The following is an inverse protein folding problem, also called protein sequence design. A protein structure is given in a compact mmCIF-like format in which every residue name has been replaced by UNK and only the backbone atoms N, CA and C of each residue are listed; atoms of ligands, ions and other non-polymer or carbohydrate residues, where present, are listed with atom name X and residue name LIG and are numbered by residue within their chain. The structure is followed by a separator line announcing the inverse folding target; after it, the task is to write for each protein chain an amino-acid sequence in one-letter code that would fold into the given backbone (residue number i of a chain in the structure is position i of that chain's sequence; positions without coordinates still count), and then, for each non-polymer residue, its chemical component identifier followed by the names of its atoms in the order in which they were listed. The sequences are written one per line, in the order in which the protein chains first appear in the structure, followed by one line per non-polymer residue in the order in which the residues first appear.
data_IF_283902605361
#
_entry.id   IF_283902605361
#
_cell.length_a   1.000
_cell.length_b   1.000
_cell.length_c   1.000
_cell.angle_alpha   90.00
_cell.angle_beta   90.00
_cell.angle_gamma   90.00
#
_symmetry.space_group_name_H-M   'P 1'
#
loop_
_entity.id
_entity.type
_entity.pdbx_description
1 polymer ?
#
# COMPACT_ATOMS: atom_id res chain seq x y z
N UNK A 1 15.62 17.11 -18.55
CA UNK A 1 15.29 16.91 -17.51
C UNK A 1 15.75 15.43 -16.60
N UNK A 2 16.46 15.45 -15.62
CA UNK A 2 17.06 14.49 -14.62
C UNK A 2 15.73 14.17 -14.25
N UNK A 3 15.12 12.52 -14.17
CA UNK A 3 14.12 12.09 -13.38
C UNK A 3 15.01 11.26 -12.17
N UNK A 4 14.55 12.62 -11.45
CA UNK A 4 14.50 12.07 -9.95
C UNK A 4 14.16 10.53 -9.20
N UNK A 5 15.54 9.99 -9.20
CA UNK A 5 14.90 8.34 -9.22
C UNK A 5 14.88 7.93 -7.83
N UNK A 6 13.70 7.82 -7.58
CA UNK A 6 12.73 7.05 -6.39
C UNK A 6 13.26 6.23 -5.80
N UNK A 7 14.08 6.60 -4.77
CA UNK A 7 15.17 4.84 -3.98
C UNK A 7 13.96 3.79 -3.56
N UNK A 8 12.96 3.76 -4.23
CA UNK A 8 12.04 2.52 -4.14
C UNK A 8 12.27 1.48 -4.13
N UNK A 9 12.82 0.74 -3.06
CA UNK A 9 13.25 -0.98 -2.88
C UNK A 9 11.72 -1.70 -3.59
N UNK A 10 11.77 -2.23 -3.97
CA UNK A 10 11.12 -3.81 -3.97
C UNK A 10 11.56 -4.75 -3.05
N UNK A 11 10.82 -5.10 -2.23
CA UNK A 11 10.52 -6.65 -1.57
C UNK A 11 9.51 -7.54 -2.06
N UNK A 12 10.44 -8.60 -1.94
CA UNK A 12 9.29 -9.87 -1.93
C UNK A 12 9.32 -10.43 -0.76
N UNK A 13 8.15 -10.33 -0.64
CA UNK A 13 6.93 -11.16 0.80
C UNK A 13 6.03 -12.25 -0.24
N UNK A 14 6.15 -13.33 1.13
CA UNK A 14 6.03 -14.67 0.85
C UNK A 14 4.33 -14.55 2.14
N UNK A 15 3.08 -14.53 1.61
CA UNK A 15 2.35 -14.33 2.78
C UNK A 15 0.84 -15.67 2.57
N UNK A 16 0.86 -16.44 3.71
CA UNK A 16 0.09 -17.53 3.68
C UNK A 16 -1.42 -17.29 2.60
N UNK A 17 -2.11 -18.17 2.06
CA UNK A 17 -3.22 -17.97 1.30
C UNK A 17 -4.10 -17.46 2.46
N UNK A 18 -4.78 -17.74 3.40
CA UNK A 18 -5.62 -17.24 4.74
C UNK A 18 -5.41 -16.20 5.12
N UNK A 19 -4.63 -15.43 5.10
CA UNK A 19 -4.01 -14.17 5.38
C UNK A 19 -4.41 -12.98 4.30
N UNK A 20 -4.12 -13.53 2.95
CA UNK A 20 -4.32 -12.87 1.79
C UNK A 20 -5.81 -12.79 1.74
N UNK A 21 -6.99 -13.68 2.00
CA UNK A 21 -8.52 -13.73 1.83
C UNK A 21 -8.74 -12.82 3.01
N UNK A 22 -8.39 -12.26 4.09
CA UNK A 22 -8.87 -11.85 5.34
C UNK A 22 -8.33 -10.71 4.88
N UNK A 23 -7.20 -9.98 4.42
CA UNK A 23 -6.92 -8.30 4.16
C UNK A 23 -7.38 -7.89 2.76
N UNK A 24 -8.22 -9.42 1.98
CA UNK A 24 -9.18 -8.88 0.55
C UNK A 24 -10.11 -8.23 1.18
N UNK A 25 -10.69 -9.10 2.16
CA UNK A 25 -12.03 -8.67 2.33
C UNK A 25 -12.09 -7.34 3.56
N UNK A 26 -11.00 -7.39 4.55
CA UNK A 26 -11.00 -6.00 5.28
C UNK A 26 -10.56 -5.00 4.28
N UNK A 27 -9.82 -4.99 2.93
CA UNK A 27 -9.50 -3.59 1.94
C UNK A 27 -11.26 -3.82 1.29
N UNK A 28 -11.91 -4.48 1.09
CA UNK A 28 -13.06 -4.45 0.77
C UNK A 28 -14.08 -3.52 1.65
N UNK A 29 -14.14 -4.04 2.85
CA UNK A 29 -14.58 -3.07 3.69
C UNK A 29 -14.15 -1.42 3.87
N UNK A 30 -13.31 -1.30 4.25
CA UNK A 30 -12.78 -0.11 3.78
C UNK A 30 -12.94 0.57 2.79
N UNK A 31 -12.61 -0.07 2.17
CA UNK A 31 -12.96 0.76 0.56
C UNK A 31 -14.15 1.21 0.22
N UNK A 32 -15.31 0.56 0.84
CA UNK A 32 -16.76 1.05 1.17
C UNK A 32 -16.73 2.24 1.85
N UNK A 33 -16.17 1.94 3.18
CA UNK A 33 -16.58 3.58 3.99
C UNK A 33 -15.58 4.30 3.93
N UNK A 34 -14.32 4.24 3.20
CA UNK A 34 -13.58 5.57 2.59
C UNK A 34 -13.95 6.04 1.47
N UNK A 35 -15.28 5.34 0.74
CA UNK A 35 -15.11 5.34 -0.80
C UNK A 35 -14.45 5.55 -2.19
N UNK A 36 -13.41 4.97 -1.42
CA UNK A 36 -11.81 4.95 -2.38
C UNK A 36 -11.77 3.35 -2.77
N UNK A 37 -11.30 3.25 -4.08
CA UNK A 37 -10.42 2.31 -4.38
C UNK A 37 -9.18 1.71 -3.62
N UNK A 38 -9.67 1.17 -1.82
CA UNK A 38 -8.34 0.80 -1.37
C UNK A 38 -7.96 -1.06 -1.74
N UNK A 39 -6.94 -1.15 -1.86
CA UNK A 39 -6.21 -2.94 -2.16
C UNK A 39 -5.74 -3.16 -0.78
N UNK A 40 -5.62 -4.39 -1.15
CA UNK A 40 -4.62 -5.49 0.16
C UNK A 40 -3.11 -5.43 0.32
N UNK A 41 -3.04 -4.40 -0.81
CA UNK A 41 -1.54 -3.97 -0.75
C UNK A 41 -1.13 -2.44 -0.25
N UNK A 42 -2.19 -1.52 -0.50
CA UNK A 42 -2.24 -0.52 0.56
C UNK A 42 -2.63 -0.79 2.26
N UNK A 43 -3.12 -1.45 2.12
CA UNK A 43 -3.08 -1.80 3.78
C UNK A 43 -1.98 -2.26 4.08
N UNK A 44 -1.27 -3.36 3.52
CA UNK A 44 0.30 -3.85 3.85
C UNK A 44 1.41 -2.86 3.66
N UNK A 45 1.22 -1.72 2.81
CA UNK A 45 1.98 -0.57 2.99
C UNK A 45 2.04 -0.06 4.21
N UNK A 46 0.90 1.00 4.46
CA UNK A 46 0.33 1.32 5.81
C UNK A 46 1.07 0.23 6.97
N UNK A 47 0.17 -0.69 7.00
CA UNK A 47 0.89 -1.49 8.11
C UNK A 47 2.16 -1.55 8.62
N UNK A 48 3.16 -1.86 7.40
CA UNK A 48 4.78 -1.65 7.15
C UNK A 48 5.15 -0.34 7.62
N UNK A 49 4.80 0.55 6.99
CA UNK A 49 4.86 2.16 7.40
C UNK A 49 4.63 2.97 9.04
N UNK A 50 3.52 1.89 9.47
CA UNK A 50 2.92 2.74 10.73
C UNK A 50 4.00 1.60 12.11
N UNK A 51 4.16 0.53 11.70
CA UNK A 51 4.84 -0.95 12.07
C UNK A 51 6.02 -0.06 12.36
N UNK A 52 6.73 0.26 11.89
CA UNK A 52 8.50 0.65 11.76
C UNK A 52 8.57 1.80 11.70
N UNK A 53 7.04 2.64 12.03
CA UNK A 53 7.29 4.77 12.10
C UNK A 53 8.51 4.83 10.51
N UNK A 54 8.06 4.36 9.87
CA UNK A 54 8.16 4.88 8.34
C UNK A 54 7.66 5.94 7.89
N UNK A 55 8.67 7.03 7.40
CA UNK A 55 7.74 8.44 7.48
C UNK A 55 7.11 8.09 6.07
N UNK A 56 6.00 9.30 5.79
CA UNK A 56 5.79 9.12 5.10
C UNK A 56 6.14 9.42 3.51
N UNK A 57 6.78 8.68 2.99
CA UNK A 57 7.51 8.97 1.78
C UNK A 57 5.97 9.49 0.62
N UNK A 58 5.50 10.26 0.37
CA UNK A 58 4.39 10.91 0.26
C UNK A 58 5.15 11.03 -1.69
N UNK A 59 5.66 10.06 -1.94
CA UNK A 59 6.17 10.28 -3.52
C UNK A 59 5.19 9.52 -4.24
N UNK A 60 4.44 10.50 -4.97
CA UNK A 60 3.73 10.44 -6.17
C UNK A 60 2.45 9.52 -6.21
N UNK A 61 1.12 9.85 -5.21
CA UNK A 61 -0.13 9.77 -6.22
C UNK A 61 0.28 10.42 -7.34
N UNK A 62 0.74 10.17 -8.17
CA UNK A 62 0.46 10.91 -9.28
C UNK A 62 -0.56 10.55 -10.28
N UNK A 63 -2.33 11.39 -9.70
CA UNK A 63 -2.88 11.56 -10.72
C UNK A 63 -2.47 11.87 -12.32
N UNK A 64 -2.30 10.79 -12.97
CA UNK A 64 -1.90 11.00 -14.68
C UNK A 64 -3.23 12.04 -15.45
N UNK A 65 -3.14 13.49 -15.49
CA UNK A 65 -3.61 13.97 -15.85
C UNK A 65 -3.04 14.66 -17.01
#
# INVERSE_FOLDING_TARGET
MSRSKSNNVQINISIPAEWKMQLENIACIYSVEEGKTITFLDLMRRGIQEKYQLGENNNERGTIS
#
